data_IF_504256929222
#
_entry.id   IF_504256929222
#
_cell.length_a   1.000
_cell.length_b   1.000
_cell.length_c   1.000
_cell.angle_alpha   90.00
_cell.angle_beta   90.00
_cell.angle_gamma   90.00
#
_symmetry.space_group_name_H-M   'P 1'
#
loop_
_entity.id
_entity.type
_entity.pdbx_description
1 polymer ?
#
# COMPACT_ATOMS: atom_id res chain seq x y z
N UNK A 1 15.46 11.30 -18.97
CA UNK A 1 16.16 11.17 -17.37
C UNK A 1 14.55 11.11 -16.82
N UNK A 2 13.94 10.16 -16.10
CA UNK A 2 12.36 9.83 -15.53
C UNK A 2 13.02 10.87 -14.04
N UNK A 3 11.96 11.36 -13.31
CA UNK A 3 12.09 12.03 -11.99
C UNK A 3 12.68 11.09 -11.01
N UNK A 4 12.80 9.79 -11.02
CA UNK A 4 13.27 9.08 -10.22
C UNK A 4 14.78 8.59 -10.58
N UNK A 5 15.58 8.42 -11.51
CA UNK A 5 16.12 8.09 -12.46
C UNK A 5 17.79 7.64 -11.12
N UNK A 6 17.99 6.36 -10.73
CA UNK A 6 19.10 5.74 -9.79
C UNK A 6 18.08 6.35 -8.30
N UNK A 7 16.62 6.06 -8.35
CA UNK A 7 16.21 5.74 -7.52
C UNK A 7 15.77 4.60 -6.87
N UNK A 8 15.56 4.01 -5.79
CA UNK A 8 15.19 2.69 -5.08
C UNK A 8 14.29 2.64 -4.33
N UNK A 9 13.03 1.96 -5.16
CA UNK A 9 11.63 1.59 -3.86
C UNK A 9 11.38 0.27 -4.07
N UNK A 10 10.72 0.09 -2.93
CA UNK A 10 10.42 -1.40 -2.35
C UNK A 10 8.86 -1.12 -2.57
N UNK A 11 7.36 -1.98 -3.56
CA UNK A 11 6.64 -2.01 -2.85
C UNK A 11 6.16 -3.38 -2.53
N UNK A 12 5.30 -3.47 -0.74
CA UNK A 12 4.98 -4.79 -0.57
C UNK A 12 3.56 -5.31 -1.43
N UNK A 13 3.44 -6.61 -1.78
CA UNK A 13 1.97 -6.86 -1.64
C UNK A 13 2.06 -6.35 -3.53
N UNK A 14 3.23 -6.28 -4.53
CA UNK A 14 3.47 -6.04 -5.58
C UNK A 14 3.30 -6.98 -6.76
N UNK A 15 2.95 -8.56 -6.33
CA UNK A 15 2.40 -9.39 -7.27
C UNK A 15 1.15 -9.22 -8.20
N UNK A 16 0.56 -8.28 -7.96
CA UNK A 16 -0.82 -7.53 -8.42
C UNK A 16 -1.43 -6.47 -7.92
N UNK A 17 -2.96 -6.04 -8.92
CA UNK A 17 -3.25 -4.65 -7.89
C UNK A 17 -2.84 -3.57 -7.71
N UNK A 18 -2.73 -3.14 -7.22
CA UNK A 18 -2.51 -1.54 -6.46
C UNK A 18 -0.88 -1.75 -6.63
N UNK A 19 -0.59 -2.59 -5.89
CA UNK A 19 0.69 -3.09 -6.10
C UNK A 19 1.95 -2.98 -7.39
N UNK A 20 1.08 -3.54 -8.26
CA UNK A 20 1.69 -3.41 -9.71
C UNK A 20 2.00 -3.00 -10.13
N UNK A 21 0.57 -1.97 -10.33
CA UNK A 21 0.37 -0.75 -11.37
C UNK A 21 1.76 0.03 -10.87
N UNK A 22 1.42 0.57 -9.38
CA UNK A 22 2.66 1.05 -8.54
C UNK A 22 3.85 0.83 -8.50
N UNK A 23 4.40 -0.09 -8.76
CA UNK A 23 6.00 -0.93 -9.41
C UNK A 23 5.82 -0.29 -10.83
N UNK A 24 5.23 -0.64 -11.47
CA UNK A 24 5.14 0.07 -12.69
C UNK A 24 5.21 1.61 -13.09
N UNK A 25 4.43 2.29 -12.59
CA UNK A 25 4.47 3.70 -12.45
C UNK A 25 5.98 3.91 -11.93
N UNK A 26 6.34 3.69 -10.80
CA UNK A 26 8.08 4.05 -10.03
C UNK A 26 8.82 4.00 -11.32
N UNK A 27 8.60 2.51 -11.66
CA UNK A 27 10.09 1.75 -13.05
C UNK A 27 9.80 3.05 -14.22
N UNK A 28 8.38 3.14 -14.64
CA UNK A 28 8.41 3.99 -15.44
C UNK A 28 8.78 5.38 -15.24
N UNK A 29 9.41 6.03 -14.37
CA UNK A 29 9.85 7.20 -13.86
C UNK A 29 11.41 6.92 -13.37
N UNK A 30 11.96 5.67 -14.01
CA UNK A 30 13.27 5.53 -13.92
C UNK A 30 13.85 4.70 -12.43
N UNK A 31 12.82 4.53 -11.35
CA UNK A 31 13.34 3.79 -9.96
C UNK A 31 13.53 2.38 -10.31
N UNK A 32 14.74 2.06 -9.77
CA UNK A 32 14.82 0.48 -9.67
C UNK A 32 13.59 -0.05 -8.31
N UNK A 33 12.91 -0.84 -8.85
CA UNK A 33 11.71 -1.58 -8.14
C UNK A 33 12.06 -2.87 -7.57
N UNK A 34 11.66 -3.07 -6.11
CA UNK A 34 11.83 -4.64 -5.41
C UNK A 34 10.66 -4.80 -5.30
N UNK A 35 9.94 -5.89 -5.85
CA UNK A 35 8.89 -6.35 -6.09
C UNK A 35 8.28 -7.16 -4.51
N UNK A 36 7.27 -7.52 -3.90
CA UNK A 36 7.51 -8.11 -2.76
C UNK A 36 5.66 -9.11 -2.80
N UNK A 37 5.80 -10.41 -2.70
CA UNK A 37 4.45 -10.91 -2.24
C UNK A 37 5.31 -12.19 -1.21
N UNK A 38 4.06 -12.31 -0.39
CA UNK A 38 4.56 -13.55 0.56
C UNK A 38 4.11 -14.58 0.25
N UNK A 39 3.37 -14.98 -0.96
CA UNK A 39 3.41 -16.67 -1.89
C UNK A 39 3.01 -16.34 -3.00
N UNK A 40 2.71 -15.55 -4.16
CA UNK A 40 2.79 -15.14 -5.46
C UNK A 40 3.95 -14.73 -6.05
N UNK A 41 4.83 -15.76 -5.70
CA UNK A 41 6.11 -16.06 -6.45
C UNK A 41 6.07 -15.86 -7.66
N UNK A 42 5.63 -16.38 -8.67
CA UNK A 42 5.28 -16.44 -10.17
C UNK A 42 4.80 -15.23 -10.91
N UNK A 43 4.01 -14.58 -10.03
CA UNK A 43 3.21 -13.57 -10.61
C UNK A 43 4.72 -12.19 -10.22
N UNK A 44 4.95 -12.53 -8.76
CA UNK A 44 5.87 -11.25 -8.91
C UNK A 44 7.12 -11.55 -9.75
N UNK A 45 7.60 -12.55 -9.83
CA UNK A 45 8.74 -12.24 -11.00
C UNK A 45 8.55 -11.77 -12.45
N UNK A 46 6.94 -12.08 -12.61
CA UNK A 46 6.45 -11.40 -13.49
C UNK A 46 6.27 -10.19 -14.29
N UNK A 47 5.98 -9.49 -13.22
CA UNK A 47 5.80 -8.31 -12.83
C UNK A 47 7.63 -7.73 -13.03
N UNK A 48 8.35 -8.67 -11.91
CA UNK A 48 10.01 -7.98 -12.55
C UNK A 48 10.35 -7.71 -13.65
N UNK A 49 10.06 -8.91 -14.67
CA UNK A 49 10.57 -9.26 -16.24
C UNK A 49 9.53 -7.87 -17.09
N UNK A 50 8.40 -7.22 -16.63
CA UNK A 50 7.90 -6.21 -17.50
C UNK A 50 8.39 -5.22 -17.02
N UNK A 51 8.98 -4.40 -15.48
CA UNK A 51 9.53 -3.61 -15.92
C UNK A 51 10.45 -3.11 -16.52
N UNK A 52 10.55 -1.07 -17.10
CA UNK A 52 10.89 -0.87 -17.62
C UNK A 52 12.82 -0.69 -17.59
N UNK A 53 12.84 -0.97 -16.10
CA UNK A 53 14.25 -0.51 -14.70
C UNK A 53 14.51 -2.27 -14.36
N UNK A 54 15.45 -2.02 -13.81
CA UNK A 54 15.94 -2.93 -12.81
C UNK A 54 15.57 -3.24 -12.32
N UNK A 55 14.55 -4.68 -11.84
CA UNK A 55 13.93 -4.74 -10.52
C UNK A 55 14.30 -6.20 -10.02
N UNK A 56 13.55 -6.34 -8.35
CA UNK A 56 14.15 -7.59 -8.16
C UNK A 56 12.89 -8.36 -7.08
N UNK A 57 12.58 -9.33 -7.30
CA UNK A 57 11.83 -10.11 -6.17
C UNK A 57 12.55 -10.60 -5.05
N UNK A 58 11.67 -10.00 -3.89
CA UNK A 58 12.01 -10.51 -2.66
C UNK A 58 10.71 -11.41 -2.13
N UNK A 59 10.71 -12.67 -1.86
CA UNK A 59 9.87 -12.98 -0.70
C UNK A 59 9.65 -12.97 0.52
N UNK A 60 8.41 -12.13 0.73
CA UNK A 60 8.66 -11.55 2.57
C UNK A 60 7.24 -12.00 3.07
N UNK A 61 6.63 -12.10 3.91
CA UNK A 61 4.94 -12.51 4.94
C UNK A 61 5.51 -10.70 6.06
N UNK A 62 4.94 -10.04 5.45
CA UNK A 62 4.89 -8.64 6.06
C UNK A 62 4.06 -9.03 7.79
N UNK A 63 3.34 -10.20 8.18
CA UNK A 63 3.15 -10.71 9.43
C UNK A 63 4.24 -11.15 10.07
N UNK A 64 5.26 -10.97 9.65
CA UNK A 64 7.01 -11.59 10.33
C UNK A 64 7.70 -10.23 10.31
N UNK A 65 8.10 -10.09 11.47
CA UNK A 65 8.70 -8.87 11.92
C UNK A 65 10.51 -9.01 11.44
N UNK A 66 10.97 -10.35 11.36
CA UNK A 66 12.02 -11.17 10.47
C UNK A 66 12.30 -11.26 9.30
N UNK A 67 11.05 -11.45 8.73
CA UNK A 67 10.64 -10.94 7.37
C UNK A 67 10.89 -9.70 6.74
N UNK A 68 9.92 -9.33 7.10
CA UNK A 68 10.22 -7.65 6.99
C UNK A 68 11.48 -6.88 6.68
N UNK A 69 12.53 -7.55 8.17
CA UNK A 69 14.01 -6.83 8.26
C UNK A 69 14.53 -7.28 7.31
N UNK A 70 14.31 -8.79 7.02
CA UNK A 70 15.05 -9.39 5.55
C UNK A 70 14.67 -8.70 4.22
N UNK A 71 13.69 -8.49 4.37
CA UNK A 71 13.17 -7.86 2.62
C UNK A 71 13.68 -6.15 2.72
N UNK A 72 14.13 -5.48 4.15
CA UNK A 72 14.48 -4.20 3.80
C UNK A 72 15.83 -4.75 3.50
N UNK A 73 16.63 -5.68 3.83
CA UNK A 73 18.23 -5.81 4.07
C UNK A 73 18.34 -6.47 2.76
N UNK A 74 17.85 -7.17 2.31
CA UNK A 74 17.90 -8.09 0.87
C UNK A 74 18.15 -6.55 -0.08
N UNK A 75 16.85 -5.52 -0.32
CA UNK A 75 16.46 -4.79 -0.79
C UNK A 75 18.12 -4.23 -0.71
N UNK A 76 18.84 -3.24 0.26
CA UNK A 76 19.73 -2.41 0.38
C UNK A 76 21.05 -3.43 -0.42
N UNK A 77 20.90 -4.50 0.65
CA UNK A 77 21.95 -5.79 -0.06
C UNK A 77 22.13 -5.25 -1.93
N UNK A 78 20.89 -5.54 -2.77
CA UNK A 78 21.30 -5.45 -3.79
C UNK A 78 21.14 -4.51 -4.51
N UNK A 79 20.71 -3.01 -4.18
CA UNK A 79 20.80 -1.80 -4.70
C UNK A 79 21.76 -0.77 -4.14
N UNK A 80 22.26 -1.27 -2.97
CA UNK A 80 22.86 -0.18 -2.58
C UNK A 80 22.03 1.10 -1.30
N UNK A 81 20.74 1.31 -1.42
CA UNK A 81 19.97 2.12 -0.91
C UNK A 81 18.77 1.73 -1.08
N UNK A 82 18.00 2.48 0.07
CA UNK A 82 16.25 2.70 -0.37
C UNK A 82 15.67 4.00 -0.01
N UNK A 83 15.11 4.59 -1.19
CA UNK A 83 14.85 5.28 -1.04
C UNK A 83 12.82 5.87 -1.27
N UNK A 84 11.99 4.94 -1.41
CA UNK A 84 10.78 4.96 -1.84
C UNK A 84 10.73 3.37 -1.05
N UNK A 85 9.54 3.56 0.33
CA UNK A 85 8.86 2.46 0.48
C UNK A 85 7.34 2.58 0.71
N UNK A 86 6.56 1.19 0.03
CA UNK A 86 5.28 1.71 -0.25
C UNK A 86 4.61 0.84 0.27
N UNK A 87 4.28 0.78 1.20
CA UNK A 87 3.59 -0.41 2.57
C UNK A 87 1.93 -0.53 1.60
N UNK A 88 1.93 -1.45 0.55
CA UNK A 88 0.86 -1.64 -0.05
C UNK A 88 0.21 -2.80 0.40
N UNK A 89 0.81 -4.28 0.74
CA UNK A 89 0.49 -5.03 1.10
C UNK A 89 -0.41 -5.26 2.21
N UNK A 90 -1.49 -6.09 2.43
CA UNK A 90 -2.39 -5.83 3.29
C UNK A 90 -4.11 -7.68 3.16
N UNK A 91 -4.24 -7.40 4.60
CA UNK A 91 -5.41 -8.60 4.40
C UNK A 91 -6.53 -7.96 4.68
N UNK A 92 -7.85 -8.65 4.55
CA UNK A 92 -9.30 -8.43 4.82
C UNK A 92 -9.81 -9.91 4.76
N UNK A 93 -10.87 -10.31 5.15
CA UNK A 93 -11.94 -10.73 4.85
C UNK A 93 -13.58 -10.19 5.12
N UNK A 94 -14.67 -10.64 3.84
CA UNK A 94 -15.55 -9.52 4.30
C UNK A 94 -16.35 -9.98 5.38
N UNK A 95 -16.86 -9.31 6.39
CA UNK A 95 -18.18 -9.69 7.71
C UNK A 95 -19.20 -8.64 7.95
N UNK A 96 -20.34 -8.76 7.67
CA UNK A 96 -21.09 -7.89 8.20
C UNK A 96 -20.99 -7.27 9.39
N UNK A 97 -21.14 -5.99 9.55
CA UNK A 97 -20.56 -4.94 10.00
C UNK A 97 -21.42 -5.02 11.38
N UNK A 98 -22.87 -5.65 11.20
CA UNK A 98 -23.62 -6.30 12.52
C UNK A 98 -23.80 -7.31 12.90
N UNK A 99 -22.60 -8.24 11.88
CA UNK A 99 -22.66 -9.28 12.87
C UNK A 99 -21.01 -9.27 13.57
N UNK A 100 -21.67 -9.08 14.99
CA UNK A 100 -20.23 -9.08 15.92
C UNK A 100 -19.85 -10.62 16.16
N UNK A 101 -20.24 -11.67 16.20
CA UNK A 101 -20.51 -13.06 16.07
C UNK A 101 -19.31 -13.98 15.02
N UNK A 102 -19.84 -12.94 13.88
CA UNK A 102 -18.62 -14.01 12.65
C UNK A 102 -17.75 -13.07 12.20
N UNK A 103 -17.44 -12.03 13.49
CA UNK A 103 -15.82 -11.40 13.58
C UNK A 103 -15.37 -12.00 14.79
N UNK A 104 -14.97 -12.96 14.11
CA UNK A 104 -14.14 -13.98 15.31
C UNK A 104 -12.51 -13.34 16.04
N UNK A 105 -12.15 -13.74 16.96
CA UNK A 105 -10.74 -13.02 17.51
C UNK A 105 -9.68 -13.59 16.14
N UNK A 106 -9.77 -14.53 15.58
CA UNK A 106 -8.52 -14.81 14.52
C UNK A 106 -8.53 -14.46 12.98
N UNK A 107 -10.06 -13.43 13.03
CA UNK A 107 -10.32 -12.32 11.78
C UNK A 107 -9.35 -11.32 12.43
N UNK A 108 -9.67 -10.68 13.49
CA UNK A 108 -9.44 -9.38 14.04
C UNK A 108 -7.59 -9.45 14.35
N UNK A 109 -7.55 -10.77 14.57
CA UNK A 109 -6.03 -10.93 15.10
C UNK A 109 -4.99 -10.82 13.44
N UNK A 110 -5.61 -11.18 13.43
CA UNK A 110 -4.79 -11.62 11.31
C UNK A 110 -5.07 -10.26 10.55
N UNK A 111 -5.98 -9.57 11.17
CA UNK A 111 -6.26 -7.85 9.82
C UNK A 111 -4.97 -7.36 10.91
N UNK A 112 -5.14 -7.01 11.95
CA UNK A 112 -4.31 -6.39 12.80
C UNK A 112 -2.69 -6.67 12.61
N UNK A 113 -2.38 -7.81 12.70
CA UNK A 113 -1.40 -8.26 12.19
C UNK A 113 -0.68 -7.91 11.11
N UNK A 114 -1.00 -8.56 10.31
CA UNK A 114 -0.93 -8.25 8.59
C UNK A 114 -1.10 -6.85 8.16
N UNK A 115 -2.14 -5.92 8.66
CA UNK A 115 -2.21 -4.27 8.11
C UNK A 115 -1.87 -3.51 8.94
N UNK A 116 -1.21 -3.37 10.32
CA UNK A 116 -0.90 -3.22 11.34
C UNK A 116 0.57 -2.94 11.45
N UNK A 117 0.90 -4.32 11.94
CA UNK A 117 1.97 -4.56 12.57
C UNK A 117 3.07 -4.97 11.22
N UNK A 118 2.71 -5.86 10.40
CA UNK A 118 3.64 -5.38 9.67
C UNK A 118 4.21 -4.44 9.13
N UNK A 119 2.89 -3.23 8.50
CA UNK A 119 3.12 -1.92 8.09
C UNK A 119 4.30 -1.49 9.16
N UNK A 120 4.11 -1.49 10.32
CA UNK A 120 5.09 -0.94 11.36
C UNK A 120 6.48 -1.85 11.20
N UNK A 121 6.14 -2.79 11.29
CA UNK A 121 8.16 -3.55 10.98
C UNK A 121 8.67 -3.05 9.78
N UNK A 122 7.67 -2.99 8.71
CA UNK A 122 8.26 -2.63 7.53
C UNK A 122 9.18 -1.00 7.45
N UNK A 123 8.19 -0.21 8.31
CA UNK A 123 8.38 1.08 8.36
C UNK A 123 9.46 1.58 9.64
N UNK A 124 9.41 0.51 10.15
CA UNK A 124 10.51 0.26 11.88
C UNK A 124 11.90 0.22 10.88
N UNK A 125 12.15 -0.67 10.22
CA UNK A 125 13.37 -1.73 9.41
C UNK A 125 13.84 -0.79 8.19
N UNK A 126 12.56 -0.23 7.44
CA UNK A 126 13.02 0.98 6.47
C UNK A 126 13.98 2.11 7.12
N UNK A 127 13.22 2.50 7.79
CA UNK A 127 13.78 3.89 8.42
C UNK A 127 15.27 4.34 8.76
N UNK A 128 15.83 3.99 8.64
CA UNK A 128 17.88 4.27 9.20
C UNK A 128 18.06 4.31 7.40
N UNK A 129 17.68 3.35 6.80
CA UNK A 129 18.01 3.62 5.40
C UNK A 129 16.88 5.23 4.36
N UNK A 130 15.99 5.18 4.78
CA UNK A 130 15.67 6.29 4.49
C UNK A 130 15.48 7.49 4.57
N UNK A 131 16.07 7.32 6.18
CA UNK A 131 17.08 8.91 6.44
C UNK A 131 18.07 9.44 6.00
N UNK A 132 19.03 8.31 5.58
CA UNK A 132 20.48 8.62 4.81
C UNK A 132 19.69 8.63 2.99
N UNK A 133 18.57 8.84 2.79
CA UNK A 133 18.36 9.22 1.19
C UNK A 133 17.28 10.46 1.53
N UNK A 134 16.50 10.78 2.57
CA UNK A 134 15.75 11.80 2.64
C UNK A 134 14.56 11.26 1.80
N UNK A 135 14.03 9.78 2.19
CA UNK A 135 13.33 8.97 1.55
C UNK A 135 12.12 9.63 1.54
N UNK A 136 11.13 8.40 1.27
CA UNK A 136 9.48 8.85 1.71
C UNK A 136 8.90 7.63 1.90
N UNK A 137 7.55 7.13 2.24
CA UNK A 137 6.70 6.14 2.77
C UNK A 137 5.75 6.97 1.97
N UNK A 138 4.81 5.80 1.37
CA UNK A 138 3.23 5.89 1.24
C UNK A 138 2.49 4.66 2.01
N UNK A 139 1.96 4.73 2.41
CA UNK A 139 0.89 3.76 2.92
C UNK A 139 -0.62 3.81 2.04
N UNK A 140 -0.69 2.79 1.54
CA UNK A 140 -1.74 2.54 1.00
C UNK A 140 -2.94 1.77 2.30
N UNK A 141 -3.77 3.04 2.68
CA UNK A 141 -4.75 3.11 3.69
C UNK A 141 -6.13 2.71 3.18
N UNK A 142 -7.52 3.40 3.43
CA UNK A 142 -8.81 2.89 2.45
C UNK A 142 -9.08 4.10 3.12
N UNK A 143 -10.25 4.14 2.25
CA UNK A 143 -11.28 4.78 2.98
C UNK A 143 -12.38 4.31 4.14
N UNK A 144 -12.41 3.41 4.18
CA UNK A 144 -12.70 2.80 5.57
C UNK A 144 -12.19 2.83 6.79
N UNK A 145 -11.33 3.48 6.84
CA UNK A 145 -10.30 3.76 7.83
C UNK A 145 -10.76 5.89 7.51
N UNK A 146 -11.73 5.94 7.30
CA UNK A 146 -11.51 7.47 7.21
C UNK A 146 -13.15 8.04 7.57
N UNK A 147 -14.00 6.66 7.21
CA UNK A 147 -15.65 6.46 7.50
C UNK A 147 -16.43 4.68 7.82
N UNK A 148 -17.47 4.94 8.42
CA UNK A 148 -17.66 3.69 8.70
C UNK A 148 -18.24 3.12 7.48
N UNK A 149 -17.56 2.26 6.90
CA UNK A 149 -17.25 1.16 5.55
C UNK A 149 -16.78 0.38 5.67
N UNK A 150 -16.64 -0.57 4.74
CA UNK A 150 -15.11 -1.52 4.15
C UNK A 150 -15.60 -2.83 4.27
N UNK A 151 -14.98 -3.94 4.22
CA UNK A 151 -15.05 -5.14 4.44
C UNK A 151 -15.17 -5.88 5.73
N UNK A 152 -15.07 -5.30 6.23
CA UNK A 152 -15.17 -5.55 8.43
C UNK A 152 -14.91 -4.19 8.85
N UNK A 153 -15.34 -4.79 10.19
CA UNK A 153 -14.99 -3.47 11.34
C UNK A 153 -13.38 -3.72 11.65
N UNK A 154 -12.58 -4.82 11.99
CA UNK A 154 -12.01 -4.93 11.89
C UNK A 154 -10.56 -4.47 11.02
N UNK A 155 -11.00 -4.49 9.79
CA UNK A 155 -10.57 -3.49 8.51
C UNK A 155 -10.33 -2.06 8.77
N UNK A 156 -11.87 -1.32 8.92
CA UNK A 156 -11.64 -0.13 9.53
C UNK A 156 -10.97 0.71 10.32
N UNK A 157 -10.86 -0.67 11.47
CA UNK A 157 -9.90 0.11 12.69
C UNK A 157 -8.74 -0.01 12.30
N UNK A 158 -7.77 -1.15 11.56
CA UNK A 158 -6.86 -1.01 11.03
C UNK A 158 -6.23 -0.56 10.25
N UNK A 159 -6.96 0.06 9.09
CA UNK A 159 -6.91 1.29 8.00
C UNK A 159 -6.91 2.43 8.95
N UNK A 160 -7.67 2.93 9.57
CA UNK A 160 -7.59 3.78 10.70
C UNK A 160 -6.55 4.17 11.40
N UNK A 161 -5.71 3.27 12.40
CA UNK A 161 -4.38 3.25 12.55
C UNK A 161 -3.28 3.25 12.05
N UNK A 162 -2.92 2.98 10.23
CA UNK A 162 -2.62 3.47 9.28
C UNK A 162 -2.58 5.14 9.19
N UNK A 163 -3.67 5.70 8.83
CA UNK A 163 -3.69 6.97 8.83
C UNK A 163 -3.23 7.74 10.17
N UNK A 164 -3.33 7.53 11.19
CA UNK A 164 -2.79 7.79 12.59
C UNK A 164 -0.66 7.97 12.42
N UNK A 165 -0.80 6.22 12.00
CA UNK A 165 0.44 5.56 11.53
C UNK A 165 1.69 6.67 10.75
N UNK A 166 0.49 7.42 9.58
CA UNK A 166 1.24 8.13 8.68
C UNK A 166 1.34 9.71 9.04
N UNK A 167 0.59 10.21 10.11
CA UNK A 167 0.87 11.45 10.48
C UNK A 167 1.58 11.97 11.39
N UNK A 168 1.98 10.62 12.21
CA UNK A 168 3.05 9.97 13.00
C UNK A 168 4.47 10.00 12.83
N UNK A 169 4.57 9.36 11.82
CA UNK A 169 6.01 9.55 11.02
C UNK A 169 6.15 10.67 10.50
N UNK A 170 5.32 11.27 9.83
CA UNK A 170 5.46 12.76 9.22
C UNK A 170 6.24 13.25 10.03
N UNK A 171 5.54 13.70 10.85
CA UNK A 171 5.89 14.47 12.20
C UNK A 171 7.03 14.54 12.71
N UNK A 172 7.37 13.60 13.12
CA UNK A 172 8.89 13.03 14.23
C UNK A 172 9.50 12.29 13.32
N UNK A 173 9.61 11.80 11.80
CA UNK A 173 10.79 11.74 11.33
C UNK A 173 11.04 12.39 10.24
N UNK A 174 11.13 13.58 10.02
CA UNK A 174 11.55 14.67 8.97
C UNK A 174 13.00 14.38 9.27
N UNK A 175 13.67 14.57 7.58
CA UNK A 175 13.47 14.79 6.23
C UNK A 175 12.26 13.37 5.79
N UNK A 176 12.65 12.71 6.08
CA UNK A 176 11.82 11.46 5.93
C UNK A 176 10.00 11.87 5.40
N UNK A 177 9.51 11.88 4.46
CA UNK A 177 8.05 12.39 3.90
C UNK A 177 7.69 10.95 4.23
N UNK A 178 6.00 10.87 4.75
CA UNK A 178 5.06 9.82 4.76
C UNK A 178 3.71 10.11 4.60
N UNK A 179 3.23 9.63 3.44
CA UNK A 179 1.83 10.08 2.94
C UNK A 179 1.35 8.90 3.22
N UNK A 180 -0.33 9.18 2.59
CA UNK A 180 -1.18 7.51 2.19
C UNK A 180 -1.75 8.16 1.37
N UNK A 181 -2.29 6.71 0.64
CA UNK A 181 -3.29 6.39 -0.31
C UNK A 181 -4.47 5.62 0.29
N UNK A 182 -5.39 6.43 0.08
CA UNK A 182 -6.64 6.02 0.94
C UNK A 182 -7.64 5.85 -0.26
N UNK A 183 -7.98 4.48 -1.22
CA UNK A 183 -8.46 3.88 -2.02
C UNK A 183 -10.21 3.63 -1.33
N UNK A 184 -11.22 3.71 -2.41
CA UNK A 184 -12.59 3.51 -2.20
C UNK A 184 -12.13 1.96 -3.02
N UNK A 185 -13.38 1.86 -3.38
CA UNK A 185 -13.14 0.16 -4.13
C UNK A 185 -12.18 -0.09 -5.47
N UNK A 186 -11.52 -0.55 -5.61
CA UNK A 186 -10.55 -0.96 -6.49
C UNK A 186 -11.08 -2.19 -7.54
N UNK A 187 -11.15 -2.40 -8.75
CA UNK A 187 -11.77 -3.24 -9.59
C UNK A 187 -10.11 -4.13 -9.78
N UNK A 188 -9.21 -5.31 -8.45
CA UNK A 188 -8.27 -5.67 -8.29
C UNK A 188 -8.48 -7.46 -8.38
N UNK A 189 -7.59 -8.05 -8.52
CA UNK A 189 -7.41 -9.69 -8.67
C UNK A 189 -8.15 -9.78 -6.99
N UNK A 190 -7.83 -9.12 -5.98
CA UNK A 190 -8.10 -9.31 -4.70
C UNK A 190 -9.90 -9.06 -4.41
N UNK A 191 -10.43 -8.50 -5.48
CA UNK A 191 -12.00 -8.32 -4.86
C UNK A 191 -13.08 -8.06 -6.44
N UNK A 192 -12.27 -9.16 -6.97
CA UNK A 192 -12.67 -9.75 -8.41
C UNK A 192 -14.50 -10.54 -8.11
N UNK A 193 -14.32 -11.10 -7.22
CA UNK A 193 -15.56 -11.71 -6.40
C UNK A 193 -16.58 -10.81 -5.65
N UNK A 194 -16.05 -9.49 -5.38
CA UNK A 194 -17.37 -9.11 -4.96
C UNK A 194 -17.84 -7.60 -6.13
N UNK A 195 -18.44 -8.60 -6.87
CA UNK A 195 -19.37 -7.51 -8.10
C UNK A 195 -20.79 -7.19 -7.67
N UNK A 196 -21.13 -7.90 -6.26
CA UNK A 196 -22.39 -6.79 -5.75
C UNK A 196 -21.69 -5.38 -5.24
N UNK A 197 -20.46 -5.43 -4.83
CA UNK A 197 -20.27 -4.17 -4.12
C UNK A 197 -19.87 -3.40 -5.71
N UNK A 198 -19.10 -3.33 -6.42
CA UNK A 198 -18.96 -2.87 -7.89
C UNK A 198 -19.43 -2.49 -8.23
N UNK A 199 -21.00 -2.67 -8.67
CA UNK A 199 -22.35 -2.49 -8.68
C UNK A 199 -23.08 -1.42 -8.18
N UNK A 200 -23.10 -1.76 -6.62
CA UNK A 200 -23.30 -0.77 -6.28
C UNK A 200 -22.66 0.44 -5.74
N UNK A 201 -21.23 0.51 -5.45
CA UNK A 201 -20.51 1.73 -5.53
C UNK A 201 -20.62 2.44 -6.60
N UNK A 202 -20.62 1.89 -8.27
CA UNK A 202 -20.76 2.47 -9.41
C UNK A 202 -22.25 2.87 -9.66
N UNK A 203 -22.73 2.85 -8.83
CA UNK A 203 -24.48 3.11 -9.04
C UNK A 203 -24.60 4.59 -8.39
N UNK A 204 -23.47 4.73 -7.35
CA UNK A 204 -24.01 5.88 -5.94
C UNK A 204 -22.71 7.02 -6.20
N UNK A 205 -21.13 5.83 -6.72
CA UNK A 205 -20.08 7.05 -6.74
C UNK A 205 -20.09 8.17 -7.85
N UNK A 206 -19.95 9.67 -7.79
CA UNK A 206 -20.30 10.65 -8.32
C UNK A 206 -19.31 10.17 -10.06
N UNK A 207 -18.24 9.55 -9.67
CA UNK A 207 -17.27 8.92 -10.89
C UNK A 207 -17.99 7.49 -11.48
N UNK A 208 -19.27 7.51 -11.43
CA UNK A 208 -19.72 6.05 -12.16
C UNK A 208 -19.91 4.70 -11.97
N UNK A 209 -18.21 4.81 -11.51
CA UNK A 209 -17.15 3.57 -11.58
C UNK A 209 -16.49 3.39 -10.34
N UNK A 210 -15.91 2.08 -10.21
CA UNK A 210 -14.99 1.50 -9.32
C UNK A 210 -13.65 2.18 -9.71
N UNK A 211 -12.44 2.69 -9.06
CA UNK A 211 -11.12 2.72 -9.10
C UNK A 211 -10.32 1.52 -10.03
N UNK A 212 -9.72 1.86 -10.61
CA UNK A 212 -8.73 0.84 -11.22
C UNK A 212 -7.48 0.89 -10.31
N UNK A 213 -6.48 0.33 -10.46
CA UNK A 213 -5.16 0.04 -10.09
C UNK A 213 -4.26 1.22 -10.02
N UNK A 214 -4.30 1.78 -11.38
CA UNK A 214 -3.72 2.63 -11.78
C UNK A 214 -4.10 3.91 -11.53
N UNK A 215 -5.26 3.98 -11.29
CA UNK A 215 -5.76 5.24 -10.50
C UNK A 215 -5.31 5.93 -9.40
N UNK A 216 -4.79 4.34 -8.22
CA UNK A 216 -4.40 4.40 -6.86
C UNK A 216 -2.88 4.88 -7.23
N UNK A 217 -2.31 4.17 -8.36
CA UNK A 217 -0.96 4.51 -8.93
C UNK A 217 -0.62 5.82 -8.85
N UNK A 218 -1.09 6.47 -9.56
CA UNK A 218 -1.07 7.96 -10.07
C UNK A 218 -1.32 8.63 -8.66
N UNK A 219 -1.92 8.12 -7.43
CA UNK A 219 -2.07 9.27 -6.16
C UNK A 219 -1.10 8.59 -5.66
N UNK A 220 -0.33 7.37 -5.48
CA UNK A 220 1.34 7.22 -4.86
C UNK A 220 2.17 8.07 -5.65
N UNK A 221 2.64 7.88 -6.65
CA UNK A 221 3.38 9.31 -7.78
C UNK A 221 3.20 10.49 -7.13
N UNK A 222 2.18 10.76 -7.10
CA UNK A 222 2.05 12.33 -6.75
C UNK A 222 2.78 12.60 -4.83
N UNK A 223 2.05 11.52 -3.99
CA UNK A 223 2.70 11.44 -3.03
C UNK A 223 4.18 11.25 -2.82
N UNK A 224 4.99 10.41 -3.80
CA UNK A 224 6.42 10.21 -3.69
C UNK A 224 6.78 11.51 -4.65
N UNK A 225 6.81 11.99 -6.07
CA UNK A 225 7.25 13.55 -6.38
C UNK A 225 6.91 14.27 -5.63
N UNK A 226 5.98 14.94 -5.32
CA UNK A 226 5.70 16.09 -4.59
C UNK A 226 6.08 16.03 -3.53
N UNK A 227 7.91 17.07 -3.01
CA UNK A 227 8.68 16.91 -2.23
C UNK A 227 8.28 17.68 -1.25
N UNK A 228 7.30 18.34 -1.26
CA UNK A 228 6.76 18.96 -0.37
C UNK A 228 5.26 18.73 0.56
N UNK A 229 5.14 17.39 0.02
CA UNK A 229 3.25 17.20 0.47
C UNK A 229 4.57 15.86 1.71
N UNK A 230 3.75 15.77 3.03
CA UNK A 230 3.93 15.29 4.47
C UNK A 230 2.84 15.26 4.98
N UNK A 231 2.35 13.66 5.71
CA UNK A 231 1.28 13.97 6.64
C UNK A 231 -0.17 13.91 5.68
N UNK A 232 -0.03 13.93 4.58
CA UNK A 232 -1.04 13.78 3.85
C UNK A 232 -2.03 12.64 3.22
N UNK A 233 -3.35 12.54 3.81
CA UNK A 233 -4.28 11.03 3.53
C UNK A 233 -5.14 11.41 2.34
N UNK A 234 -3.92 10.82 1.29
CA UNK A 234 -5.10 11.62 -0.35
C UNK A 234 -5.96 10.19 -0.22
N UNK A 235 -7.40 10.79 -1.14
CA UNK A 235 -8.75 10.02 -1.12
C UNK A 235 -8.27 10.13 -2.64
N UNK A 236 -8.66 8.46 -3.26
CA UNK A 236 -8.97 8.23 -4.81
C UNK A 236 -10.18 7.24 -4.68
N UNK A 237 -11.58 7.95 -4.24
CA UNK A 237 -12.58 6.94 -3.68
C UNK A 237 -13.72 7.53 -5.40
N UNK A 238 -13.40 8.48 -6.28
CA UNK A 238 -14.62 8.99 -6.81
C UNK A 238 -15.56 9.49 -6.55
N UNK A 239 -15.57 10.02 -5.19
CA UNK A 239 -16.21 10.79 -4.98
C UNK A 239 -17.07 10.10 -3.75
N UNK A 240 -17.00 8.89 -3.46
CA UNK A 240 -18.22 7.79 -2.69
C UNK A 240 -18.36 8.72 -1.63
N UNK A 241 -17.38 8.73 -0.86
CA UNK A 241 -17.32 9.40 1.40
C UNK A 241 -18.41 10.34 0.95
N UNK A 242 -18.38 11.31 -0.12
CA UNK A 242 -19.23 12.69 -0.51
C UNK A 242 -21.08 12.17 -0.61
N UNK A 243 -20.91 11.10 -0.78
CA UNK A 243 -22.43 10.42 -1.11
C UNK A 243 -23.11 9.40 -0.32
N UNK A 244 -21.99 8.77 0.63
CA UNK A 244 -22.36 7.58 1.82
C UNK A 244 -22.20 8.39 3.18
#
# INVERSE_FOLDING_TARGET
>A
MGSLDGKVALVTGSSSGIGEASAHALAAEGAHVVVNSSSSVDAGMAVVEALPTEGHYIRADISDESQCQALIAGTVERFGRLDILVNNAGWTTRVDHTDHAALTNDILFKTIEVNVYGTWWMCKAAMPHLKETEGNIVNVTSIAGLRPMGSSLAYGMAKAALNSLTEDLAKFHGPVRCNAVAPGLVATPWTSEWGDLHAGISAIAPSGRSATPEDCAQAVMACVTNTYMSGTILKVDGGTTLVL
#
